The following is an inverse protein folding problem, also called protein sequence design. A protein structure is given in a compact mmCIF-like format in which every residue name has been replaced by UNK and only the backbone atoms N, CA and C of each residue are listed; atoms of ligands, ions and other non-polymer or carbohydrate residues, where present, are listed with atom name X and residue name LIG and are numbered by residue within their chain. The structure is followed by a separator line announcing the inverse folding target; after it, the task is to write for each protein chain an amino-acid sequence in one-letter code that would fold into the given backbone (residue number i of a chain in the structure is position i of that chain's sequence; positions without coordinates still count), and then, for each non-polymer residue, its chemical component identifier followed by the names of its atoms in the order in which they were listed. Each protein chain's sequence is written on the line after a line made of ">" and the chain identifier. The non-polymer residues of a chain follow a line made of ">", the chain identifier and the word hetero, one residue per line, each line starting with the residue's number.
data_IF_741593868494
#
_entry.id   IF_741593868494
#
_cell.length_a   1.000
_cell.length_b   1.000
_cell.length_c   1.000
_cell.angle_alpha   90.00
_cell.angle_beta   90.00
_cell.angle_gamma   90.00
#
_symmetry.space_group_name_H-M   'P 1'
#
loop_
_entity.id
_entity.type
_entity.pdbx_description
1 polymer ?
#
# COMPACT_ATOMS: atom_id res chain seq x y z
N UNK A 1 -59.30 40.82 52.44
CA UNK A 1 -57.84 40.23 52.20
C UNK A 1 -57.25 41.43 51.42
N UNK A 2 -55.65 41.34 51.79
CA UNK A 2 -54.89 42.28 51.66
C UNK A 2 -54.79 42.77 50.10
N UNK A 3 -55.18 44.53 50.28
CA UNK A 3 -54.09 45.84 50.82
C UNK A 3 -53.42 45.60 49.91
N UNK A 4 -53.57 46.85 49.44
CA UNK A 4 -53.00 48.11 48.14
C UNK A 4 -51.17 48.24 48.62
N UNK A 5 -50.03 48.49 47.65
CA UNK A 5 -49.64 49.59 47.29
C UNK A 5 -49.08 50.20 48.87
N UNK A 6 -47.49 50.54 48.92
CA UNK A 6 -46.57 51.99 49.22
C UNK A 6 -45.50 51.71 48.52
N UNK A 7 -44.83 53.38 48.44
CA UNK A 7 -44.18 53.62 47.89
C UNK A 7 -43.13 54.40 48.33
N UNK A 8 -41.85 54.33 47.64
CA UNK A 8 -40.20 55.46 47.93
C UNK A 8 -39.72 54.63 49.03
N UNK A 9 -38.06 54.48 48.83
CA UNK A 9 -37.09 55.61 48.60
C UNK A 9 -36.26 54.98 47.37
N UNK A 10 -35.33 56.09 47.06
CA UNK A 10 -34.51 56.32 45.92
C UNK A 10 -33.36 56.20 46.77
N UNK A 11 -31.87 55.91 46.23
CA UNK A 11 -30.46 55.51 46.89
C UNK A 11 -30.11 55.93 45.39
N UNK A 12 -29.81 56.71 44.93
CA UNK A 12 -28.64 56.73 44.17
C UNK A 12 -27.17 56.42 44.10
N UNK A 13 -26.67 55.49 43.86
CA UNK A 13 -25.06 55.65 43.27
C UNK A 13 -25.11 55.60 42.01
N UNK A 14 -24.13 56.29 41.69
CA UNK A 14 -23.50 56.35 40.70
C UNK A 14 -22.27 55.99 40.65
N UNK A 15 -21.86 54.44 39.95
CA UNK A 15 -20.39 53.74 39.36
C UNK A 15 -20.63 53.54 37.73
N UNK A 16 -20.01 54.94 37.31
CA UNK A 16 -19.24 54.97 36.23
C UNK A 16 -18.45 53.81 35.68
N UNK A 17 -18.64 52.72 35.21
CA UNK A 17 -17.88 51.92 34.56
C UNK A 17 -17.15 52.46 33.40
N UNK A 18 -15.70 53.05 33.49
CA UNK A 18 -14.70 52.90 32.63
C UNK A 18 -14.46 51.47 32.45
N UNK A 19 -14.96 51.77 30.42
CA UNK A 19 -14.63 50.27 29.70
C UNK A 19 -13.10 50.37 29.18
N UNK A 20 -12.40 50.08 30.24
CA UNK A 20 -11.07 49.52 29.92
C UNK A 20 -10.71 48.53 28.39
N UNK A 21 -10.51 49.03 27.46
CA UNK A 21 -9.94 47.85 26.54
C UNK A 21 -9.10 47.45 27.13
N UNK A 22 -8.96 46.33 26.96
CA UNK A 22 -7.66 45.05 27.07
C UNK A 22 -7.99 44.45 25.41
N UNK A 23 -6.91 44.44 25.31
CA UNK A 23 -6.82 43.69 23.79
C UNK A 23 -6.51 42.19 24.40
N UNK A 24 -7.28 41.38 23.93
CA UNK A 24 -7.03 39.93 24.37
C UNK A 24 -6.31 39.44 23.04
N UNK A 25 -4.74 39.58 23.63
CA UNK A 25 -3.55 38.66 22.82
C UNK A 25 -4.27 37.50 22.89
N UNK A 26 -5.00 37.42 21.75
CA UNK A 26 -4.86 35.36 21.19
C UNK A 26 -3.16 35.31 21.08
N UNK A 27 -3.04 34.59 22.50
CA UNK A 27 -1.84 33.22 22.19
C UNK A 27 -2.73 32.15 21.30
N UNK A 28 -1.49 32.66 19.96
CA UNK A 28 -1.28 31.32 19.11
C UNK A 28 -0.63 30.43 19.36
N UNK A 29 -1.44 29.42 19.76
CA UNK A 29 -0.72 28.65 19.96
C UNK A 29 -0.26 27.44 19.18
N UNK A 30 1.16 27.83 19.03
CA UNK A 30 2.22 27.33 18.37
C UNK A 30 2.43 26.23 19.19
N UNK A 31 1.87 25.32 18.46
CA UNK A 31 1.92 23.81 18.48
C UNK A 31 3.34 23.57 18.37
N UNK A 32 4.19 23.41 19.31
CA UNK A 32 5.54 22.86 18.72
C UNK A 32 5.62 21.54 18.12
N UNK A 33 6.11 21.92 16.91
CA UNK A 33 6.01 20.99 15.91
C UNK A 33 7.20 19.77 16.52
N UNK A 34 6.23 18.57 16.44
CA UNK A 34 6.98 17.09 17.12
C UNK A 34 8.42 17.42 16.59
N UNK A 35 9.62 16.89 17.09
CA UNK A 35 11.08 16.66 16.01
C UNK A 35 10.87 15.77 15.16
N UNK A 36 11.17 16.13 14.25
CA UNK A 36 11.50 15.21 13.03
C UNK A 36 11.60 14.01 13.15
N UNK A 37 12.12 12.65 13.45
CA UNK A 37 12.17 11.52 13.74
C UNK A 37 13.83 11.65 13.41
N UNK A 38 14.41 10.92 13.32
CA UNK A 38 16.33 10.56 13.52
C UNK A 38 16.19 9.18 12.66
N UNK A 39 16.71 8.67 11.76
CA UNK A 39 17.21 7.67 11.12
C UNK A 39 18.45 7.06 12.07
N UNK A 40 18.08 5.96 12.72
CA UNK A 40 18.77 4.85 12.84
C UNK A 40 20.16 4.74 12.25
N UNK A 41 19.93 4.35 10.85
CA UNK A 41 20.65 4.39 9.68
C UNK A 41 20.57 5.10 8.72
N UNK A 42 21.79 6.25 8.27
CA UNK A 42 21.85 6.63 7.13
C UNK A 42 23.09 6.55 6.12
N UNK A 43 22.63 5.45 4.81
CA UNK A 43 23.48 5.34 3.26
C UNK A 43 23.72 6.07 2.22
N UNK A 44 24.94 6.30 2.20
CA UNK A 44 24.72 6.99 0.85
C UNK A 44 24.56 6.36 -0.44
N UNK A 45 24.03 6.52 -1.60
CA UNK A 45 23.85 5.90 -3.00
C UNK A 45 24.68 6.68 -3.82
N UNK A 46 25.09 7.26 -3.82
CA UNK A 46 26.02 8.27 -5.06
C UNK A 46 27.08 7.28 -5.18
N UNK A 47 27.74 6.24 -4.24
CA UNK A 47 29.09 5.40 -4.07
C UNK A 47 28.24 4.26 -5.17
N UNK A 48 26.73 4.07 -5.09
CA UNK A 48 26.32 3.09 -5.89
C UNK A 48 25.82 3.35 -7.45
N UNK A 49 26.20 4.70 -7.75
CA UNK A 49 25.79 4.64 -8.84
C UNK A 49 24.39 5.50 -8.95
N UNK A 50 23.50 5.61 -7.81
CA UNK A 50 21.70 5.98 -7.79
C UNK A 50 21.90 7.39 -8.14
N UNK A 51 21.18 7.65 -9.25
CA UNK A 51 20.57 9.39 -9.22
C UNK A 51 18.94 8.61 -9.59
N UNK A 52 18.26 9.90 -8.39
CA UNK A 52 16.92 10.06 -8.27
C UNK A 52 16.04 10.66 -9.64
N UNK A 53 15.45 10.18 -10.11
CA UNK A 53 14.66 10.56 -11.47
C UNK A 53 13.52 11.16 -10.82
N UNK A 54 13.31 12.97 -11.31
CA UNK A 54 12.48 13.44 -10.86
C UNK A 54 11.22 14.34 -12.11
N UNK A 55 11.63 13.43 -13.32
CA UNK A 55 11.02 14.14 -14.29
C UNK A 55 9.18 14.24 -13.91
N UNK A 56 8.51 15.46 -14.32
CA UNK A 56 7.32 15.47 -13.68
C UNK A 56 6.51 14.49 -15.05
N UNK A 57 6.94 14.14 -16.26
CA UNK A 57 6.02 13.34 -17.06
C UNK A 57 6.28 11.58 -16.21
N UNK A 58 7.34 11.55 -15.82
CA UNK A 58 7.77 9.73 -15.46
C UNK A 58 6.61 9.81 -13.89
N UNK A 59 6.93 10.66 -13.56
CA UNK A 59 5.75 10.92 -11.96
C UNK A 59 4.04 10.77 -12.68
N UNK A 60 3.88 11.33 -13.67
CA UNK A 60 2.30 11.60 -14.21
C UNK A 60 2.06 10.14 -14.70
N UNK A 61 3.19 9.62 -15.32
CA UNK A 61 3.10 8.16 -16.33
C UNK A 61 2.67 6.96 -15.25
N UNK A 62 3.66 7.39 -13.59
CA UNK A 62 3.36 6.58 -12.96
C UNK A 62 4.65 5.41 -12.95
N UNK A 63 5.49 5.48 -13.80
CA UNK A 63 6.79 4.93 -14.06
C UNK A 63 7.79 4.36 -12.43
N UNK A 64 7.73 3.65 -12.42
CA UNK A 64 8.74 2.68 -11.48
C UNK A 64 10.29 2.96 -11.55
N UNK A 65 10.96 3.98 -10.73
CA UNK A 65 12.03 4.44 -11.08
C UNK A 65 13.17 3.44 -10.27
N UNK A 66 12.70 3.11 -9.28
CA UNK A 66 13.56 2.76 -7.64
C UNK A 66 12.33 1.79 -7.07
N UNK A 67 13.15 0.65 -6.39
CA UNK A 67 12.49 0.17 -5.27
C UNK A 67 13.61 0.22 -4.33
N UNK A 68 12.95 0.17 -2.93
CA UNK A 68 13.69 -0.94 -1.73
C UNK A 68 12.82 -1.43 -0.96
N UNK A 69 13.70 -2.51 -0.48
CA UNK A 69 12.47 -3.42 0.08
C UNK A 69 13.90 -4.18 0.86
N UNK A 70 13.51 -4.93 2.28
CA UNK A 70 14.03 -5.55 3.09
C UNK A 70 14.00 -6.75 2.85
N UNK A 71 15.32 -7.48 2.59
CA UNK A 71 15.33 -9.26 2.13
C UNK A 71 15.68 -9.96 3.58
N UNK A 72 15.82 -8.94 4.82
CA UNK A 72 15.64 -9.43 6.38
C UNK A 72 16.35 -8.31 7.05
N UNK A 73 16.19 -8.60 8.19
CA UNK A 73 16.77 -7.45 9.11
C UNK A 73 17.87 -6.65 8.69
N UNK A 74 18.95 -7.34 8.38
CA UNK A 74 20.17 -6.94 7.95
C UNK A 74 20.60 -6.61 6.70
N UNK A 75 19.59 -6.82 5.61
CA UNK A 75 19.96 -7.22 4.27
C UNK A 75 18.49 -6.18 3.48
N UNK A 76 19.31 -5.24 2.65
CA UNK A 76 18.32 -4.78 1.42
C UNK A 76 18.58 -5.44 0.21
N UNK A 77 17.32 -5.29 -0.66
CA UNK A 77 17.43 -4.68 -2.23
C UNK A 77 17.12 -3.19 -2.65
N UNK A 78 18.23 -2.60 -3.16
CA UNK A 78 17.88 -1.32 -3.94
C UNK A 78 17.98 -2.08 -5.53
N UNK A 79 17.18 -1.13 -6.23
CA UNK A 79 16.43 -1.46 -7.49
C UNK A 79 16.21 0.37 -8.03
N UNK A 80 16.96 0.50 -9.24
CA UNK A 80 17.25 1.74 -9.65
C UNK A 80 17.34 1.39 -11.36
N UNK A 81 16.55 2.17 -12.02
CA UNK A 81 16.65 2.54 -13.38
C UNK A 81 18.42 3.41 -13.80
N UNK A 82 19.38 2.23 -14.50
CA UNK A 82 20.58 2.53 -14.86
C UNK A 82 20.45 3.43 -15.95
N UNK A 83 21.49 4.47 -16.05
CA UNK A 83 21.20 5.57 -16.96
C UNK A 83 22.24 4.57 -18.30
N UNK A 84 22.10 3.72 -19.41
CA UNK A 84 23.20 3.87 -20.05
C UNK A 84 22.62 3.78 -21.23
N UNK A 85 23.52 3.64 -22.77
CA UNK A 85 22.98 3.42 -24.08
C UNK A 85 22.33 1.87 -24.03
N UNK A 86 21.61 1.21 -24.69
CA UNK A 86 20.74 0.54 -24.60
C UNK A 86 20.91 0.04 -26.63
N UNK A 87 21.36 -1.53 -26.23
CA UNK A 87 22.43 -2.14 -27.60
C UNK A 87 20.68 -2.52 -27.89
N UNK A 88 20.59 -2.12 -29.74
CA UNK A 88 19.06 -3.07 -29.87
C UNK A 88 19.74 -4.55 -29.99
N UNK A 89 18.44 -5.00 -30.02
CA UNK A 89 18.26 -6.76 -29.32
C UNK A 89 17.36 -6.91 -30.79
N UNK A 90 17.73 -8.34 -31.24
CA UNK A 90 16.40 -8.94 -32.22
C UNK A 90 15.52 -9.71 -31.50
N UNK A 91 14.82 -9.68 -30.07
CA UNK A 91 14.12 -9.58 -29.16
C UNK A 91 12.92 -8.22 -28.97
N UNK A 92 13.39 -7.86 -29.33
CA UNK A 92 12.81 -5.81 -29.00
C UNK A 92 11.33 -6.19 -30.16
N UNK A 93 10.53 -5.71 -29.12
CA UNK A 93 8.50 -5.43 -29.70
C UNK A 93 8.43 -4.22 -30.33
N UNK A 94 7.88 -4.19 -30.90
CA UNK A 94 7.09 -2.71 -31.24
C UNK A 94 6.39 -2.30 -29.84
N UNK A 95 6.69 -1.24 -29.22
CA UNK A 95 5.98 -0.93 -28.54
C UNK A 95 6.83 -1.00 -27.15
N UNK A 96 7.70 -1.66 -26.90
CA UNK A 96 9.04 -1.80 -25.77
C UNK A 96 9.47 -0.44 -25.38
N UNK A 97 9.10 -0.10 -24.32
CA UNK A 97 10.33 0.95 -23.39
C UNK A 97 11.19 0.36 -22.56
N UNK A 98 12.29 0.14 -23.48
CA UNK A 98 13.70 -1.01 -23.11
C UNK A 98 14.37 0.06 -22.30
N UNK A 99 14.77 -0.29 -20.85
CA UNK A 99 15.66 0.55 -20.23
C UNK A 99 16.50 -0.87 -19.38
N UNK A 100 17.48 -0.18 -18.34
CA UNK A 100 18.15 -1.20 -17.57
C UNK A 100 18.21 -0.91 -16.12
N UNK A 101 17.63 -1.75 -15.77
CA UNK A 101 17.52 -1.63 -13.70
C UNK A 101 18.97 -2.55 -13.15
N UNK A 102 19.99 -1.61 -12.37
CA UNK A 102 20.42 -2.33 -11.60
C UNK A 102 19.72 -2.29 -9.87
N UNK A 103 20.29 -3.83 -10.04
CA UNK A 103 19.39 -4.22 -8.60
C UNK A 103 21.07 -4.84 -7.57
N UNK A 104 20.72 -4.01 -6.12
CA UNK A 104 22.13 -4.12 -5.16
C UNK A 104 21.52 -4.43 -4.21
N UNK A 105 21.93 -6.00 -3.36
CA UNK A 105 21.84 -6.27 -2.18
C UNK A 105 22.83 -5.37 -1.04
N UNK A 106 22.82 -4.42 -0.34
CA UNK A 106 23.17 -3.82 0.74
C UNK A 106 23.00 -4.54 2.14
N UNK A 107 24.34 -4.70 2.87
CA UNK A 107 24.40 -4.92 4.31
C UNK A 107 23.97 -3.79 5.08
N UNK A 108 23.48 -4.10 6.14
CA UNK A 108 23.27 -3.53 6.96
C UNK A 108 23.94 -3.11 8.52
N UNK A 109 24.41 -2.72 9.16
CA UNK A 109 24.72 -0.91 8.86
C UNK A 109 25.52 -0.16 8.15
N UNK A 110 26.90 -1.35 7.49
CA UNK A 110 27.89 -0.95 6.82
C UNK A 110 27.51 -0.13 5.46
N UNK A 111 26.38 -0.59 5.02
CA UNK A 111 26.20 -0.57 3.74
C UNK A 111 27.09 -0.67 2.47
N UNK A 112 27.41 -2.05 3.07
CA UNK A 112 28.15 -2.76 1.96
C UNK A 112 27.78 -3.28 0.96
N UNK A 113 28.10 -3.20 0.04
CA UNK A 113 27.26 -4.08 -1.77
C UNK A 113 27.85 -5.04 -1.73
N UNK A 114 26.84 -6.31 -1.37
CA UNK A 114 27.22 -7.71 -1.48
C UNK A 114 27.50 -8.52 -2.51
N UNK A 115 26.25 -8.28 -3.30
CA UNK A 115 25.99 -8.74 -4.59
C UNK A 115 25.35 -7.42 -5.62
N UNK A 116 24.96 -7.54 -7.37
CA UNK A 116 24.51 -7.17 -8.09
C UNK A 116 23.99 -7.35 -8.91
N UNK A 117 22.92 -6.90 -9.67
CA UNK A 117 22.67 -7.77 -10.97
C UNK A 117 22.06 -6.53 -12.01
N UNK A 118 21.95 -6.55 -13.18
CA UNK A 118 21.69 -6.18 -14.25
C UNK A 118 20.30 -6.58 -14.65
N UNK A 119 19.12 -6.26 -15.30
CA UNK A 119 18.38 -6.83 -15.78
C UNK A 119 17.92 -5.46 -16.84
N UNK A 120 17.74 -6.13 -18.02
CA UNK A 120 16.80 -4.87 -18.91
C UNK A 120 15.36 -5.81 -19.54
N UNK A 121 14.63 -4.74 -19.25
CA UNK A 121 13.14 -4.30 -18.86
C UNK A 121 12.36 -3.65 -19.61
N UNK A 122 11.25 -4.01 -20.31
CA UNK A 122 10.99 -3.91 -21.78
C UNK A 122 9.68 -2.28 -21.63
N UNK A 123 9.38 -2.57 -20.00
CA UNK A 123 7.99 -1.20 -19.87
C UNK A 123 8.52 -0.45 -18.71
N UNK A 124 8.14 0.11 -18.42
CA UNK A 124 8.23 0.85 -16.54
C UNK A 124 6.87 1.12 -15.70
N UNK A 125 6.52 -0.24 -15.86
CA UNK A 125 5.43 -0.59 -15.08
C UNK A 125 6.40 -0.99 -13.24
N UNK A 126 5.19 -1.86 -12.52
CA UNK A 126 6.26 -2.48 -11.89
C UNK A 126 6.22 -3.23 -11.86
N UNK A 127 7.79 -3.98 -11.38
CA UNK A 127 8.55 -5.25 -12.16
C UNK A 127 9.07 -5.55 -10.75
N UNK A 128 9.13 -5.20 -9.58
CA UNK A 128 9.37 -5.89 -8.33
C UNK A 128 8.15 -6.02 -6.97
N UNK A 129 8.18 -7.23 -6.81
CA UNK A 129 7.21 -7.61 -5.43
C UNK A 129 8.18 -8.41 -4.92
N UNK A 130 8.19 -8.22 -2.91
CA UNK A 130 8.42 -8.86 -2.08
C UNK A 130 7.75 -10.31 -2.36
N UNK A 131 8.07 -11.62 -1.37
CA UNK A 131 7.57 -12.52 -1.72
C UNK A 131 7.80 -12.78 0.22
N UNK A 132 7.57 -13.82 0.65
CA UNK A 132 7.97 -14.41 1.99
C UNK A 132 9.54 -14.93 2.10
N UNK A 133 9.73 -14.82 2.96
CA UNK A 133 11.43 -15.09 3.62
C UNK A 133 12.56 -14.73 2.73
N UNK A 134 12.49 -13.13 2.48
CA UNK A 134 13.22 -12.54 1.56
C UNK A 134 13.32 -13.30 0.07
N UNK A 135 12.84 -13.97 -0.87
CA UNK A 135 12.52 -13.81 -1.84
C UNK A 135 11.71 -12.90 -2.31
N UNK A 136 11.71 -12.57 -3.81
CA UNK A 136 11.03 -11.74 -4.39
C UNK A 136 10.64 -12.42 -6.26
N UNK A 137 9.11 -11.59 -6.48
CA UNK A 137 9.04 -11.89 -8.04
C UNK A 137 9.57 -10.60 -8.60
N UNK A 138 10.18 -10.83 -9.82
CA UNK A 138 10.83 -9.98 -10.84
C UNK A 138 9.55 -10.47 -12.26
N UNK A 139 9.22 -8.99 -12.30
CA UNK A 139 8.33 -9.01 -13.54
C UNK A 139 9.35 -8.44 -14.67
N UNK A 140 9.61 -9.25 -16.33
CA UNK A 140 9.94 -8.78 -16.94
C UNK A 140 9.17 -8.97 -18.58
N UNK A 141 8.27 -7.92 -19.06
CA UNK A 141 7.09 -7.66 -19.51
C UNK A 141 6.11 -9.11 -19.41
N UNK A 142 6.13 -10.16 -19.57
CA UNK A 142 4.54 -11.19 -19.10
C UNK A 142 5.37 -12.36 -18.22
N UNK A 143 6.67 -12.20 -18.45
CA UNK A 143 7.38 -13.23 -17.99
C UNK A 143 7.59 -12.93 -16.18
N UNK A 144 7.44 -14.08 -15.38
CA UNK A 144 7.80 -14.09 -14.07
C UNK A 144 8.43 -14.63 -13.46
N UNK A 145 9.51 -14.41 -12.93
CA UNK A 145 10.60 -15.06 -12.11
C UNK A 145 11.01 -14.63 -10.99
N UNK A 146 11.44 -16.10 -10.01
CA UNK A 146 11.57 -15.40 -8.25
C UNK A 146 13.24 -15.27 -8.14
N UNK A 147 13.26 -14.19 -7.33
CA UNK A 147 14.77 -13.95 -7.23
C UNK A 147 14.83 -14.62 -5.65
N UNK A 148 16.26 -14.96 -5.53
CA UNK A 148 16.56 -15.49 -4.17
C UNK A 148 18.18 -15.19 -3.74
N UNK A 149 18.03 -13.51 -3.59
CA UNK A 149 19.20 -12.58 -3.61
C UNK A 149 20.12 -12.77 -2.86
N UNK A 150 20.06 -14.04 -1.64
CA UNK A 150 21.26 -14.15 -0.52
C UNK A 150 21.34 -15.40 -0.81
N UNK A 151 20.48 -16.88 -1.54
CA UNK A 151 20.64 -17.97 -2.02
C UNK A 151 22.55 -18.60 -3.14
N UNK A 152 22.71 -19.44 -2.77
CA UNK A 152 23.45 -20.14 -3.73
C UNK A 152 23.13 -20.44 -4.90
N UNK A 153 21.59 -20.75 -5.66
CA UNK A 153 21.60 -20.46 -7.12
C UNK A 153 21.97 -19.19 -8.04
N UNK A 154 22.61 -19.46 -9.12
CA UNK A 154 22.44 -18.03 -10.11
C UNK A 154 22.72 -16.77 -9.73
N UNK A 155 24.11 -16.72 -8.29
CA UNK A 155 24.07 -15.54 -7.50
C UNK A 155 24.36 -14.53 -8.69
N UNK A 156 25.20 -14.31 -10.00
CA UNK A 156 24.91 -13.01 -10.74
C UNK A 156 24.08 -12.52 -11.22
N UNK A 157 22.47 -13.68 -11.22
CA UNK A 157 21.49 -13.18 -11.38
C UNK A 157 20.51 -12.84 -10.05
N UNK A 158 20.87 -12.60 -8.95
CA UNK A 158 20.71 -12.59 -7.75
C UNK A 158 19.31 -13.79 -7.31
N UNK A 159 19.92 -15.35 -7.72
CA UNK A 159 18.95 -16.40 -7.74
C UNK A 159 18.02 -16.58 -8.83
N UNK A 160 17.89 -15.61 -9.73
CA UNK A 160 16.89 -15.61 -10.53
C UNK A 160 16.61 -16.84 -11.54
N UNK A 161 15.17 -17.27 -11.36
CA UNK A 161 14.50 -18.42 -11.75
C UNK A 161 13.44 -18.11 -12.52
N UNK A 162 13.05 -18.74 -13.38
CA UNK A 162 11.59 -18.98 -14.21
C UNK A 162 10.66 -19.31 -13.51
N UNK A 163 9.24 -18.53 -13.24
CA UNK A 163 8.50 -19.49 -12.68
C UNK A 163 6.84 -19.37 -13.63
N UNK A 164 7.09 -18.39 -14.51
CA UNK A 164 5.85 -18.26 -15.31
C UNK A 164 6.18 -17.66 -16.37
N UNK A 165 5.96 -18.27 -17.98
CA UNK A 165 6.41 -17.62 -18.89
C UNK A 165 4.71 -17.21 -19.86
N UNK A 166 4.58 -16.18 -20.65
CA UNK A 166 3.23 -15.69 -20.92
C UNK A 166 3.59 -14.47 -21.90
N UNK A 167 3.05 -14.90 -22.89
CA UNK A 167 2.72 -13.74 -24.08
C UNK A 167 1.14 -12.98 -23.69
N UNK A 168 0.91 -12.70 -22.68
CA UNK A 168 -0.43 -12.26 -22.83
C UNK A 168 0.06 -11.01 -22.43
N UNK A 169 -0.61 -9.67 -22.04
CA UNK A 169 -0.75 -8.56 -21.50
C UNK A 169 -0.74 -8.75 -20.30
N UNK A 170 0.02 -7.98 -19.13
CA UNK A 170 -0.13 -8.52 -17.88
C UNK A 170 -0.95 -7.06 -17.57
N UNK A 171 -2.44 -7.11 -17.46
CA UNK A 171 -3.08 -6.04 -16.39
C UNK A 171 -2.79 -5.56 -15.08
N UNK A 172 -3.26 -6.64 -14.39
CA UNK A 172 -2.84 -6.48 -12.39
C UNK A 172 -2.08 -7.59 -12.24
N UNK A 173 -1.46 -7.50 -10.77
CA UNK A 173 -0.73 -8.57 -9.92
C UNK A 173 -1.22 -7.83 -8.76
N UNK A 174 -1.40 -8.99 -8.05
CA UNK A 174 -1.76 -8.56 -6.66
C UNK A 174 -1.96 -9.91 -5.46
N UNK A 175 -1.41 -9.51 -4.66
CA UNK A 175 -1.15 -10.56 -3.84
C UNK A 175 -1.94 -10.43 -2.30
N UNK A 176 -2.08 -11.57 -1.49
CA UNK A 176 -2.55 -11.44 0.18
C UNK A 176 -1.70 -10.79 0.48
N UNK A 177 -1.64 -10.38 1.78
CA UNK A 177 -1.04 -9.81 2.88
C UNK A 177 0.50 -10.74 3.08
N UNK A 178 -0.14 -11.90 3.31
CA UNK A 178 1.25 -12.81 3.21
C UNK A 178 2.22 -13.74 2.71
N UNK A 179 1.82 -12.58 1.26
CA UNK A 179 2.37 -13.17 0.00
C UNK A 179 1.99 -14.87 -0.58
N UNK A 180 1.56 -15.60 0.32
CA UNK A 180 1.21 -17.05 0.26
C UNK A 180 0.10 -17.36 -1.41
N UNK A 181 -0.63 -16.01 -2.02
CA UNK A 181 -1.38 -16.03 -2.18
C UNK A 181 -1.22 -14.82 -3.60
N UNK A 182 -1.17 -14.77 -5.52
CA UNK A 182 -1.06 -14.18 -6.08
C UNK A 182 -2.38 -14.36 -6.82
N UNK A 183 -2.98 -13.44 -7.21
CA UNK A 183 -3.45 -12.88 -8.41
C UNK A 183 -3.04 -12.38 -9.27
N UNK A 184 -2.75 -13.54 -10.65
CA UNK A 184 -2.41 -12.51 -11.94
C UNK A 184 -3.62 -12.23 -13.13
N UNK A 185 -3.99 -11.39 -13.74
CA UNK A 185 -4.89 -11.04 -14.67
C UNK A 185 -4.36 -10.61 -16.14
N UNK A 186 -4.71 -11.29 -16.79
CA UNK A 186 -3.79 -11.18 -18.56
C UNK A 186 -5.14 -10.87 -18.97
N UNK A 187 -4.61 -9.90 -20.49
CA UNK A 187 -5.26 -10.44 -21.34
C UNK A 187 -5.03 -10.95 -22.94
N UNK A 188 -5.18 -11.46 -23.74
CA UNK A 188 -4.49 -11.87 -25.16
C UNK A 188 -3.78 -10.47 -25.59
N UNK A 189 -2.71 -10.61 -26.31
CA UNK A 189 -1.62 -9.38 -26.80
C UNK A 189 -2.37 -8.97 -27.86
N UNK A 190 -2.18 -7.67 -28.32
CA UNK A 190 -2.33 -6.87 -29.45
C UNK A 190 -2.16 -7.53 -30.63
N UNK A 191 -2.16 -7.89 -31.49
CA UNK A 191 -1.83 -8.57 -33.17
C UNK A 191 -1.73 -7.05 -33.76
N UNK A 192 -0.88 -7.57 -34.24
CA UNK A 192 -0.25 -6.31 -35.90
C UNK A 192 -1.90 -6.59 -36.52
N UNK A 193 -2.64 -4.97 -36.62
CA UNK A 193 -3.93 -4.79 -37.36
C UNK A 193 -5.03 -5.07 -36.66
N UNK A 194 -4.80 -5.30 -35.36
CA UNK A 194 -5.66 -5.64 -34.48
C UNK A 194 -6.19 -3.84 -34.35
N UNK A 195 -8.04 -3.66 -34.65
CA UNK A 195 -8.40 -2.05 -34.33
C UNK A 195 -8.24 -1.67 -32.62
N UNK A 196 -7.49 -0.90 -32.37
CA UNK A 196 -7.12 0.42 -31.11
C UNK A 196 -8.79 -0.25 -30.41
N UNK A 197 -9.65 -0.07 -31.20
CA UNK A 197 -11.07 0.06 -30.31
C UNK A 197 -11.50 -1.39 -30.04
N UNK A 198 -10.82 -2.29 -30.14
CA UNK A 198 -11.26 -4.09 -30.17
C UNK A 198 -10.31 -3.86 -28.83
N UNK A 199 -9.50 -3.45 -28.31
CA UNK A 199 -8.25 -3.93 -27.45
C UNK A 199 -9.20 -3.46 -25.69
N UNK A 200 -10.44 -2.71 -26.00
CA UNK A 200 -11.35 -2.48 -24.69
C UNK A 200 -12.19 -3.89 -24.54
N UNK A 201 -12.50 -4.07 -25.48
CA UNK A 201 -13.85 -5.43 -25.38
C UNK A 201 -12.89 -7.07 -25.13
N UNK A 202 -11.22 -6.84 -25.17
CA UNK A 202 -10.54 -8.28 -24.44
C UNK A 202 -11.23 -8.59 -23.50
N UNK A 203 -11.33 -10.04 -23.19
CA UNK A 203 -11.28 -11.15 -21.72
C UNK A 203 -10.22 -10.70 -21.04
N UNK A 204 -10.71 -10.44 -19.85
CA UNK A 204 -9.39 -9.83 -18.74
C UNK A 204 -9.62 -11.64 -18.04
N UNK A 205 -8.32 -12.27 -17.77
CA UNK A 205 -8.31 -13.77 -17.46
C UNK A 205 -7.44 -13.04 -15.80
N UNK A 206 -8.47 -13.83 -14.70
CA UNK A 206 -7.87 -13.69 -13.56
C UNK A 206 -7.51 -15.09 -13.13
N UNK A 207 -5.86 -15.21 -12.70
CA UNK A 207 -5.59 -16.93 -11.83
C UNK A 207 -5.10 -16.75 -10.88
N UNK A 208 -5.35 -17.08 -9.98
CA UNK A 208 -5.00 -17.45 -8.81
C UNK A 208 -4.12 -17.95 -8.39
N UNK A 209 -2.47 -17.85 -7.92
CA UNK A 209 -1.69 -18.92 -7.73
C UNK A 209 -1.23 -18.82 -6.32
N UNK A 210 -1.34 -20.03 -5.85
CA UNK A 210 -0.55 -20.29 -4.48
C UNK A 210 0.76 -20.20 -4.44
N UNK A 211 1.42 -19.36 -3.56
CA UNK A 211 2.99 -19.69 -3.38
C UNK A 211 3.50 -20.54 -2.49
N UNK A 212 4.37 -21.46 -2.77
CA UNK A 212 5.11 -21.54 -1.56
C UNK A 212 6.40 -22.09 -1.89
N UNK A 213 7.61 -21.93 -0.80
CA UNK A 213 9.04 -22.12 -0.77
C UNK A 213 9.07 -23.73 -0.63
N UNK A 214 9.87 -24.06 -1.59
CA UNK A 214 10.26 -25.57 -1.15
C UNK A 214 11.81 -25.33 -0.61
N UNK A 215 12.27 -26.76 0.15
CA UNK A 215 13.60 -27.09 0.89
C UNK A 215 14.89 -26.58 0.01
N UNK A 216 14.47 -26.46 -1.08
CA UNK A 216 15.82 -25.69 -1.67
C UNK A 216 15.49 -24.65 -1.86
N UNK A 217 14.74 -23.69 -1.90
CA UNK A 217 15.03 -22.16 -1.53
C UNK A 217 14.31 -21.89 -2.69
N UNK A 218 13.43 -22.50 -3.85
CA UNK A 218 12.68 -22.27 -5.03
C UNK A 218 11.22 -21.90 -4.93
N UNK A 219 10.78 -21.43 -5.13
CA UNK A 219 9.41 -20.46 -5.26
C UNK A 219 8.86 -21.47 -6.10
N UNK A 220 7.70 -22.03 -5.61
CA UNK A 220 6.60 -22.60 -6.81
C UNK A 220 4.88 -22.05 -6.31
N UNK A 221 4.53 -22.12 -8.17
CA UNK A 221 3.10 -21.83 -8.54
C UNK A 221 2.55 -22.91 -8.37
N UNK A 222 1.39 -22.70 -7.47
CA UNK A 222 0.18 -23.91 -7.62
C UNK A 222 -0.94 -23.39 -7.71
N UNK A 223 -1.26 -23.56 -9.30
CA UNK A 223 -2.73 -22.81 -9.59
C UNK A 223 -4.05 -23.39 -8.66
N UNK A 224 -4.99 -22.49 -8.08
CA UNK A 224 -6.18 -22.57 -7.66
C UNK A 224 -7.10 -21.82 -7.91
N UNK A 225 -7.35 -21.89 -9.57
CA UNK A 225 -8.24 -21.26 -10.00
C UNK A 225 -8.27 -20.43 -11.18
N UNK A 226 -9.47 -20.04 -11.89
CA UNK A 226 -9.59 -19.10 -12.79
C UNK A 226 -10.55 -18.29 -12.53
N UNK A 227 -10.89 -16.94 -13.28
CA UNK A 227 -11.66 -16.16 -13.22
C UNK A 227 -11.87 -15.54 -14.87
N UNK A 228 -12.75 -15.41 -15.48
CA UNK A 228 -12.94 -14.24 -16.65
C UNK A 228 -13.95 -13.05 -16.54
N UNK A 229 -13.42 -11.98 -16.88
CA UNK A 229 -13.92 -10.67 -16.72
C UNK A 229 -14.16 -10.02 -17.98
N UNK A 230 -14.55 -8.62 -18.08
CA UNK A 230 -14.50 -7.75 -19.06
C UNK A 230 -13.52 -7.01 -18.75
N UNK A 231 -13.65 -6.52 -17.59
CA UNK A 231 -12.58 -5.87 -16.75
C UNK A 231 -11.90 -6.00 -15.53
N UNK A 232 -10.59 -5.33 -15.50
CA UNK A 232 -9.53 -5.74 -14.47
C UNK A 232 -10.10 -6.06 -13.46
N UNK A 233 -10.15 -7.02 -12.15
CA UNK A 233 -10.82 -7.15 -10.62
C UNK A 233 -10.15 -6.55 -10.34
N UNK A 234 -10.60 -5.64 -9.04
CA UNK A 234 -10.32 -4.77 -7.78
C UNK A 234 -10.38 -5.54 -6.71
N UNK A 235 -9.91 -6.29 -6.12
CA UNK A 235 -10.22 -7.36 -5.23
C UNK A 235 -9.67 -7.15 -3.03
N UNK A 236 -10.09 -6.98 -2.06
CA UNK A 236 -9.29 -7.03 -1.14
C UNK A 236 -9.82 -8.67 -0.94
N UNK A 237 -7.94 -9.40 -0.81
CA UNK A 237 -8.38 -10.88 -0.51
C UNK A 237 -7.21 -11.15 0.99
N UNK A 238 -7.64 -12.36 1.01
CA UNK A 238 -6.25 -13.14 1.92
C UNK A 238 -6.51 -14.55 0.97
N UNK A 239 -5.49 -15.73 1.57
CA UNK A 239 -5.99 -17.37 1.32
C UNK A 239 -7.21 -17.74 1.40
N UNK A 240 -7.85 -17.27 2.41
CA UNK A 240 -9.29 -17.73 2.87
C UNK A 240 -10.32 -17.01 2.12
N UNK A 241 -10.25 -16.18 1.51
CA UNK A 241 -11.53 -15.32 0.79
C UNK A 241 -10.88 -14.44 0.30
N UNK A 242 -12.23 -13.82 -0.13
CA UNK A 242 -12.37 -12.10 -0.48
C UNK A 242 -13.83 -11.38 0.06
N UNK A 243 -12.80 -9.90 0.51
CA UNK A 243 -13.94 -9.33 1.03
C UNK A 243 -14.72 -8.41 0.01
N UNK A 244 -15.77 -7.83 0.39
CA UNK A 244 -16.86 -7.59 -0.58
C UNK A 244 -17.50 -6.07 0.58
N UNK A 245 -16.98 -4.95 -0.24
CA UNK A 245 -18.05 -4.00 0.26
C UNK A 245 -19.26 -3.36 -0.22
N UNK A 246 -20.51 -3.56 0.85
CA UNK A 246 -21.51 -3.78 0.69
C UNK A 246 -22.80 -3.04 0.87
N UNK A 247 -23.01 -2.00 0.13
CA UNK A 247 -23.67 -0.75 0.39
C UNK A 247 -25.31 -1.23 1.70
N UNK A 248 -25.20 -0.84 2.97
CA UNK A 248 -26.42 -0.58 3.48
C UNK A 248 -27.29 0.45 3.24
N UNK A 249 -26.62 1.50 3.38
CA UNK A 249 -27.80 2.73 3.40
C UNK A 249 -26.50 3.66 2.62
N UNK A 250 -27.34 5.61 2.51
CA UNK A 250 -26.20 6.60 1.93
C UNK A 250 -25.03 7.03 2.64
N UNK A 251 -25.44 6.10 3.89
CA UNK A 251 -23.68 6.49 4.65
C UNK A 251 -23.33 4.86 5.34
N UNK A 252 -23.79 3.85 5.52
CA UNK A 252 -23.31 2.59 6.05
C UNK A 252 -22.94 1.90 5.24
N UNK A 253 -22.08 1.50 5.32
CA UNK A 253 -21.44 -0.05 4.24
C UNK A 253 -20.98 -1.18 5.27
N UNK A 254 -21.51 -2.05 4.93
CA UNK A 254 -20.94 -3.48 5.53
C UNK A 254 -19.61 -4.34 4.30
N UNK A 255 -19.20 -5.19 5.12
CA UNK A 255 -18.45 -5.57 4.79
C UNK A 255 -18.45 -7.33 4.91
N UNK A 256 -18.49 -8.21 4.13
CA UNK A 256 -19.14 -9.25 3.70
C UNK A 256 -17.54 -10.26 3.26
N UNK A 257 -17.27 -10.80 4.19
CA UNK A 257 -15.88 -12.13 4.14
C UNK A 257 -16.21 -13.34 3.31
N UNK A 258 -16.39 -13.66 1.61
CA UNK A 258 -16.48 -14.88 1.10
C UNK A 258 -15.47 -15.69 0.75
N UNK A 259 -15.68 -16.68 2.17
CA UNK A 259 -13.93 -17.50 2.41
C UNK A 259 -14.41 -18.85 0.76
N UNK A 260 -12.94 -19.26 0.52
CA UNK A 260 -13.23 -20.38 -0.35
C UNK A 260 -13.63 -21.12 -0.22
N UNK A 261 -14.05 -21.61 1.05
CA UNK A 261 -15.07 -22.68 1.72
C UNK A 261 -16.20 -22.54 1.52
N UNK A 262 -16.70 -21.77 0.77
CA UNK A 262 -17.94 -21.34 0.97
C UNK A 262 -19.27 -20.66 1.44
N UNK A 263 -18.51 -20.17 3.04
CA UNK A 263 -19.27 -19.62 4.02
C UNK A 263 -19.05 -18.12 3.47
N UNK A 264 -20.35 -17.45 3.86
CA UNK A 264 -19.83 -15.99 4.49
C UNK A 264 -19.74 -15.45 5.69
N UNK A 265 -19.31 -14.44 5.77
CA UNK A 265 -18.92 -13.68 7.34
C UNK A 265 -19.40 -12.62 7.04
N UNK A 266 -20.70 -12.13 7.62
CA UNK A 266 -20.70 -10.05 8.09
C UNK A 266 -19.62 -9.80 8.96
N UNK A 267 -19.03 -9.18 8.42
CA UNK A 267 -17.82 -7.95 9.44
C UNK A 267 -18.70 -6.69 9.89
N UNK A 268 -17.97 -6.05 10.69
CA UNK A 268 -18.33 -4.74 11.44
C UNK A 268 -18.25 -3.76 10.24
N UNK A 269 -20.14 -3.44 10.22
CA UNK A 269 -19.57 -2.26 9.22
C UNK A 269 -19.36 -0.88 9.42
N UNK A 270 -19.22 -0.09 8.33
CA UNK A 270 -17.97 1.71 8.17
C UNK A 270 -19.20 2.33 7.72
N UNK A 271 -19.07 3.50 8.94
CA UNK A 271 -19.90 5.00 8.67
C UNK A 271 -19.17 5.96 7.55
N UNK A 272 -19.69 5.75 6.35
CA UNK A 272 -18.56 6.42 5.33
C UNK A 272 -19.73 6.91 4.52
N UNK A 273 -19.83 8.35 3.78
CA UNK A 273 -20.47 8.85 2.82
C UNK A 273 -20.32 8.68 1.78
N UNK A 274 -18.92 7.77 1.20
CA UNK A 274 -18.05 7.57 0.25
C UNK A 274 -17.82 6.21 0.34
N UNK A 275 -17.65 5.03 -0.87
CA UNK A 275 -17.25 3.53 -0.97
C UNK A 275 -16.28 3.72 -0.30
N UNK A 276 -15.80 2.37 0.79
CA UNK A 276 -14.77 2.36 1.34
C UNK A 276 -14.08 1.62 0.26
N UNK A 277 -12.73 2.31 0.41
CA UNK A 277 -11.86 0.51 -0.21
C UNK A 277 -11.08 0.20 0.99
N UNK A 278 -11.18 -0.90 0.81
CA UNK A 278 -10.54 -1.68 1.59
C UNK A 278 -9.21 -2.38 1.07
N UNK A 279 -8.61 -2.58 2.38
CA UNK A 279 -6.89 -3.10 2.13
C UNK A 279 -6.66 -4.09 3.46
N UNK A 280 -6.71 -5.33 3.38
CA UNK A 280 -5.75 -6.75 4.10
C UNK A 280 -4.13 -5.81 4.59
N UNK A 281 -4.37 -5.98 6.03
CA UNK A 281 -2.82 -5.83 6.59
C UNK A 281 -1.95 -7.24 6.96
N UNK A 282 -2.83 -8.03 6.99
CA UNK A 282 -3.33 -9.47 7.25
C UNK A 282 -4.19 -10.63 7.05
N UNK A 283 -3.58 -11.66 7.24
CA UNK A 283 -4.76 -12.52 7.06
C UNK A 283 -6.25 -12.36 7.53
N UNK A 284 -5.84 -11.69 8.51
CA UNK A 284 -6.92 -11.37 10.07
C UNK A 284 -7.95 -10.20 9.90
N UNK A 285 -6.67 -9.13 9.66
CA UNK A 285 -7.23 -7.73 9.54
C UNK A 285 -7.17 -6.84 8.53
N UNK A 286 -7.88 -6.02 8.49
CA UNK A 286 -7.88 -5.00 7.11
C UNK A 286 -8.16 -3.65 7.41
N UNK A 287 -7.81 -2.65 6.80
CA UNK A 287 -8.42 -1.03 7.01
C UNK A 287 -9.08 -0.64 6.06
N UNK A 288 -9.98 0.34 5.85
CA UNK A 288 -10.85 0.40 5.37
C UNK A 288 -10.68 2.31 5.08
N UNK A 289 -10.78 3.12 4.03
CA UNK A 289 -10.73 4.18 3.89
C UNK A 289 -11.98 5.11 3.69
N UNK A 290 -12.36 5.73 4.18
CA UNK A 290 -13.69 6.61 3.59
C UNK A 290 -13.45 7.84 3.46
N UNK A 291 -14.93 8.86 3.86
CA UNK A 291 -15.80 9.54 3.73
C UNK A 291 -16.45 10.15 5.10
N UNK A 292 -15.87 11.46 5.27
CA UNK A 292 -17.12 12.15 6.45
C UNK A 292 -17.46 13.41 5.89
N UNK A 293 -19.02 13.26 5.47
CA UNK A 293 -19.77 14.45 5.24
C UNK A 293 -19.15 15.10 3.85
N UNK A 294 -18.85 14.36 2.86
CA UNK A 294 -17.87 14.88 1.48
C UNK A 294 -17.10 14.46 1.54
N UNK A 295 -16.10 14.89 0.22
CA UNK A 295 -14.65 13.55 -0.20
C UNK A 295 -13.26 14.58 0.43
N UNK A 296 -13.72 16.01 1.32
CA UNK A 296 -12.59 16.53 1.71
C UNK A 296 -12.42 15.78 2.78
N UNK A 297 -13.11 15.07 3.90
CA UNK A 297 -12.49 14.62 4.77
C UNK A 297 -12.80 13.37 4.82
N UNK A 298 -11.40 12.65 5.44
CA UNK A 298 -11.15 11.32 4.87
C UNK A 298 -11.55 10.73 6.09
N UNK A 299 -11.89 9.55 6.18
CA UNK A 299 -11.99 8.42 7.74
C UNK A 299 -11.04 6.76 7.04
N UNK A 300 -10.20 6.81 8.42
CA UNK A 300 -9.43 5.64 7.96
C UNK A 300 -10.03 4.88 9.57
N UNK A 301 -10.38 3.46 9.61
CA UNK A 301 -10.94 2.20 10.06
C UNK A 301 -10.36 1.07 9.67
N UNK A 302 -9.38 0.71 11.23
CA UNK A 302 -9.07 -0.93 11.15
C UNK A 302 -10.22 -1.73 11.67
N UNK A 303 -10.18 -2.93 11.07
CA UNK A 303 -11.00 -4.17 11.26
C UNK A 303 -10.50 -5.46 11.29
N UNK A 304 -11.49 -6.29 11.93
CA UNK A 304 -11.15 -7.75 11.57
C UNK A 304 -12.08 -8.93 11.55
N UNK A 305 -11.85 -10.13 10.68
CA UNK A 305 -12.44 -10.77 10.57
C UNK A 305 -13.51 -11.61 11.72
N UNK A 306 -13.25 -11.63 12.65
CA UNK A 306 -14.08 -11.64 14.06
C UNK A 306 -15.33 -10.50 13.66
N UNK A 307 -15.67 -9.60 13.11
CA UNK A 307 -16.28 -8.89 13.28
C UNK A 307 -16.14 -7.81 14.51
N UNK A 308 -15.45 -7.13 14.40
CA UNK A 308 -14.51 -6.28 15.58
C UNK A 308 -14.13 -4.89 14.53
N UNK A 309 -14.72 -4.31 14.84
CA UNK A 309 -14.33 -2.60 14.05
C UNK A 309 -13.42 -2.14 15.69
N UNK A 310 -12.03 -2.38 15.37
CA UNK A 310 -11.09 -1.98 16.44
C UNK A 310 -10.75 -0.46 16.24
N UNK A 311 -10.42 0.31 15.46
CA UNK A 311 -10.53 1.56 15.64
C UNK A 311 -11.42 2.62 14.13
N UNK A 312 -11.34 3.66 14.60
CA UNK A 312 -11.70 4.84 13.38
C UNK A 312 -11.21 6.22 13.58
N UNK A 313 -10.50 7.05 13.25
CA UNK A 313 -10.37 8.07 12.98
C UNK A 313 -10.21 9.28 11.48
N UNK A 314 -10.43 10.04 12.04
CA UNK A 314 -10.85 11.28 11.25
C UNK A 314 -9.00 11.65 10.34
N UNK A 315 -8.93 11.43 9.52
CA UNK A 315 -7.47 11.87 8.79
C UNK A 315 -7.69 12.77 7.95
N UNK A 316 -6.58 14.61 7.96
CA UNK A 316 -7.06 15.39 7.75
C UNK A 316 -6.62 14.88 5.62
N UNK A 317 -5.96 13.81 5.49
CA UNK A 317 -5.47 13.88 4.17
C UNK A 317 -6.30 12.47 3.18
N UNK A 318 -6.39 12.66 2.09
CA UNK A 318 -7.05 11.69 1.17
C UNK A 318 -5.44 10.96 0.86
N UNK A 319 -4.92 9.76 1.02
CA UNK A 319 -3.80 9.64 0.35
C UNK A 319 -3.73 9.39 -1.49
N UNK A 320 -3.33 10.53 -1.67
CA UNK A 320 -3.24 10.95 -3.29
C UNK A 320 -2.09 9.61 -3.71
N UNK A 321 -2.79 8.75 -4.57
CA UNK A 321 -1.94 7.76 -4.84
C UNK A 321 -1.70 6.81 -3.57
N UNK A 322 -2.87 6.03 -3.10
CA UNK A 322 -2.36 5.16 -1.88
C UNK A 322 -0.94 4.02 -2.15
N UNK A 323 -0.61 3.65 -1.36
CA UNK A 323 0.41 2.78 -1.58
C UNK A 323 1.05 2.00 0.02
N UNK A 324 1.08 1.05 0.64
CA UNK A 324 0.87 0.72 1.22
C UNK A 324 2.25 -0.93 1.37
N UNK A 325 2.84 -0.83 2.69
CA UNK A 325 3.72 -2.11 3.01
C UNK A 325 3.19 -2.61 3.93
N UNK A 326 3.43 -3.86 4.27
CA UNK A 326 2.60 -4.58 5.79
C UNK A 326 4.00 -5.32 5.85
N UNK A 327 3.16 -5.43 7.32
CA UNK A 327 4.51 -6.84 8.20
C UNK A 327 3.10 -7.53 8.99
N UNK A 328 2.38 -8.49 8.05
CA UNK A 328 1.48 -8.97 8.49
C UNK A 328 1.55 -9.67 9.78
N UNK A 329 3.07 -10.92 10.45
CA UNK A 329 2.91 -11.04 11.43
C UNK A 329 2.79 -9.93 12.46
N UNK A 330 2.85 -8.83 12.68
CA UNK A 330 2.95 -7.63 13.19
C UNK A 330 1.79 -7.30 12.98
N UNK A 331 0.46 -7.12 12.55
CA UNK A 331 -0.51 -6.14 12.22
C UNK A 331 -0.02 -4.95 11.87
N UNK A 332 1.13 -4.34 11.57
CA UNK A 332 1.99 -3.31 11.25
C UNK A 332 1.82 -3.32 10.20
N UNK A 333 1.64 -1.86 9.19
CA UNK A 333 1.79 -1.61 8.08
C UNK A 333 2.21 0.11 7.80
N UNK A 334 2.30 0.23 6.80
CA UNK A 334 3.14 1.98 6.06
C UNK A 334 2.51 2.42 5.21
N UNK A 335 1.67 3.56 5.45
CA UNK A 335 1.00 4.27 4.25
C UNK A 335 1.66 4.92 3.95
N UNK A 336 1.74 5.49 2.91
CA UNK A 336 2.24 6.89 1.96
C UNK A 336 1.14 7.85 1.67
N UNK A 337 1.41 8.82 1.97
CA UNK A 337 0.47 9.89 1.76
C UNK A 337 1.44 11.03 0.92
N UNK A 338 0.91 11.50 -0.49
CA UNK A 338 1.16 12.69 -1.66
C UNK A 338 0.95 14.22 -0.82
N UNK A 339 2.37 14.57 -0.59
CA UNK A 339 2.66 16.22 -0.37
C UNK A 339 2.27 17.20 -1.50
N UNK A 340 1.12 18.21 -1.60
CA UNK A 340 0.88 18.70 -2.43
C UNK A 340 1.43 20.35 -2.54
N UNK A 341 1.47 21.04 -3.22
CA UNK A 341 1.45 22.73 -2.62
C UNK A 341 0.13 23.59 -2.51
N UNK A 342 -0.54 22.91 -3.05
CA UNK A 342 -2.15 23.19 -2.75
C UNK A 342 -2.50 22.39 -2.33
N UNK A 343 -3.58 22.38 -1.24
CA UNK A 343 -4.33 22.02 -0.68
C UNK A 343 -5.09 21.40 -1.66
N UNK A 344 -5.80 20.08 -1.80
CA UNK A 344 -6.44 20.05 -3.24
C UNK A 344 -7.77 19.91 -2.95
N UNK A 345 -8.61 20.79 -3.32
CA UNK A 345 -10.02 20.76 -2.70
C UNK A 345 -10.98 20.97 -4.62
N UNK A 346 -11.19 19.51 -4.65
CA UNK A 346 -11.51 18.72 -6.15
C UNK A 346 -10.83 17.66 -6.50
N UNK A 347 -11.27 17.05 -7.40
CA UNK A 347 -11.10 15.82 -8.39
C UNK A 347 -9.99 15.73 -9.34
N UNK A 348 -9.34 17.28 -9.03
CA UNK A 348 -7.92 17.71 -10.30
C UNK A 348 -7.12 16.74 -9.51
N UNK A 349 -6.16 15.69 -10.51
CA UNK A 349 -4.80 15.63 -9.97
C UNK A 349 -3.84 16.37 -9.90
N UNK A 350 -2.84 16.47 -9.00
CA UNK A 350 -2.10 17.80 -9.25
C UNK A 350 -1.34 16.94 -10.17
N UNK A 351 -0.48 18.28 -10.39
CA UNK A 351 -0.03 18.34 -11.79
C UNK A 351 1.65 17.90 -11.12
N UNK A 352 2.74 17.19 -11.62
CA UNK A 352 3.42 16.63 -11.34
C UNK A 352 5.10 17.75 -10.93
N UNK A 353 4.35 18.83 -11.16
CA UNK A 353 5.50 20.36 -10.45
C UNK A 353 4.32 20.61 -9.05
N UNK A 354 3.32 19.76 -9.27
CA UNK A 354 2.85 20.74 -7.51
C UNK A 354 3.15 19.67 -6.48
N UNK A 355 3.91 18.64 -6.36
CA UNK A 355 4.09 17.90 -5.89
C UNK A 355 5.75 18.03 -5.02
N UNK A 356 5.29 17.74 -3.57
CA UNK A 356 7.11 18.33 -3.15
C UNK A 356 7.29 17.28 -2.24
N UNK A 357 6.77 16.23 -2.34
CA UNK A 357 7.62 14.71 -1.55
C UNK A 357 6.23 14.36 -1.11
N UNK A 358 6.42 13.45 -0.19
CA UNK A 358 5.53 12.34 0.41
C UNK A 358 5.66 12.05 1.98
N UNK A 359 4.72 11.68 2.56
CA UNK A 359 4.42 11.42 4.20
C UNK A 359 4.90 9.87 4.08
N UNK A 360 5.31 9.41 4.96
CA UNK A 360 5.00 7.92 5.30
C UNK A 360 4.63 7.79 6.51
N UNK A 361 3.64 7.58 6.95
CA UNK A 361 3.20 6.94 8.36
C UNK A 361 3.46 5.38 8.87
N UNK A 362 3.71 4.89 9.92
CA UNK A 362 3.61 4.16 10.14
C UNK A 362 2.59 3.92 11.07
N UNK A 363 1.94 2.36 11.04
CA UNK A 363 0.63 2.21 12.77
C UNK A 363 1.01 1.01 12.92
N UNK A 364 0.44 1.03 14.20
CA UNK A 364 0.05 -0.30 15.53
C UNK A 364 -1.31 -0.76 14.70
N UNK A 365 -1.65 -1.64 14.08
CA UNK A 365 -3.03 -2.39 13.53
C UNK A 365 -3.53 -2.85 14.94
N UNK A 366 -3.47 -3.02 16.09
CA UNK A 366 -4.31 -3.08 17.37
C UNK A 366 -5.26 -1.72 17.62
N UNK A 367 -4.26 -0.63 17.77
CA UNK A 367 -4.60 0.66 18.31
C UNK A 367 -5.24 1.82 17.57
N UNK A 368 -4.37 1.60 15.96
CA UNK A 368 -4.38 2.35 15.37
C UNK A 368 -3.76 3.93 15.40
N UNK A 369 -2.37 3.02 16.74
CA UNK A 369 -1.77 4.48 17.05
C UNK A 369 -0.71 4.49 15.95
N UNK A 370 -0.04 5.92 15.26
CA UNK A 370 0.76 6.39 14.49
C UNK A 370 2.09 6.20 15.71
N UNK A 371 2.83 5.34 14.78
CA UNK A 371 3.83 4.80 15.30
C UNK A 371 5.17 5.74 14.77
N UNK A 372 5.80 5.75 13.43
CA UNK A 372 6.51 7.18 13.08
C UNK A 372 5.46 7.53 11.57
N UNK A 373 6.21 8.62 11.91
CA UNK A 373 5.72 9.60 10.20
C UNK A 373 6.79 10.17 9.59
N UNK A 374 7.20 10.52 8.43
CA UNK A 374 8.66 10.88 7.50
C UNK A 374 8.27 11.05 6.40
N UNK A 375 9.10 12.49 6.35
CA UNK A 375 8.56 12.89 4.65
C UNK A 375 9.62 12.60 3.90
N UNK A 376 9.67 12.07 2.66
CA UNK A 376 10.90 11.94 1.88
C UNK A 376 10.37 12.26 0.27
N UNK A 377 11.71 13.01 -0.11
CA UNK A 377 11.72 13.63 -1.54
C UNK A 377 12.51 12.88 -2.46
N UNK A 378 12.64 12.18 -3.87
CA UNK A 378 11.29 12.72 -4.53
C UNK A 378 10.33 11.73 -4.29
N UNK A 379 8.93 11.61 -4.90
CA UNK A 379 8.00 10.74 -4.91
C UNK A 379 8.25 9.60 -5.72
N UNK A 380 8.37 8.34 -5.24
CA UNK A 380 8.52 7.49 -6.45
C UNK A 380 7.08 6.53 -6.98
N UNK A 381 6.47 6.18 -7.82
CA UNK A 381 5.25 5.99 -7.88
C UNK A 381 5.78 4.27 -8.46
N UNK A 382 4.58 3.06 -8.13
CA UNK A 382 3.48 3.04 -7.74
C UNK A 382 3.96 3.00 -6.04
N UNK A 383 5.14 3.31 -5.39
CA UNK A 383 5.21 3.26 -4.02
C UNK A 383 6.63 2.76 -3.44
N UNK A 384 7.77 2.62 -4.53
CA UNK A 384 8.78 1.69 -3.77
C UNK A 384 9.62 2.48 -3.14
N UNK A 385 9.54 3.59 -2.63
CA UNK A 385 10.45 4.26 -2.25
C UNK A 385 10.50 4.28 -0.83
N UNK A 386 9.89 3.28 -0.20
CA UNK A 386 9.54 2.52 1.26
C UNK A 386 9.41 1.18 1.57
N UNK A 387 9.99 0.87 2.70
CA UNK A 387 9.20 -0.36 3.00
C UNK A 387 9.72 -0.75 4.11
N UNK A 388 8.80 -1.24 4.54
CA UNK A 388 8.54 -2.36 6.26
C UNK A 388 9.50 -3.61 6.72
N UNK A 389 10.02 -3.85 7.36
CA UNK A 389 10.72 -5.26 6.98
C UNK A 389 10.00 -6.11 7.76
N UNK A 390 10.31 -7.25 7.73
CA UNK A 390 8.82 -8.64 8.04
C UNK A 390 8.55 -8.24 9.46
N UNK A 391 9.97 -8.58 10.58
CA UNK A 391 9.44 -8.22 11.94
C UNK A 391 8.42 -7.20 12.24
N UNK A 392 7.94 -6.13 11.17
CA UNK A 392 7.56 -4.47 11.48
C UNK A 392 8.66 -3.67 12.49
N UNK A 393 9.70 -4.09 12.48
CA UNK A 393 10.58 -3.49 13.83
C UNK A 393 11.42 -2.19 12.92
N UNK A 394 11.62 -2.26 11.58
CA UNK A 394 12.22 -0.90 10.75
C UNK A 394 11.44 -0.47 9.41
N UNK A 395 11.96 1.26 9.30
CA UNK A 395 11.45 1.14 8.37
C UNK A 395 12.67 1.67 7.24
N UNK A 396 12.33 1.50 6.00
CA UNK A 396 13.51 2.03 5.25
C UNK A 396 12.82 3.36 3.95
N UNK A 397 13.74 4.04 4.12
CA UNK A 397 13.05 4.96 3.19
C UNK A 397 14.06 5.48 2.00
N UNK A 398 13.94 6.04 1.08
CA UNK A 398 14.48 5.96 0.26
C UNK A 398 14.40 7.76 -0.14
N UNK A 399 15.22 8.74 0.49
CA UNK A 399 15.76 10.19 0.58
C UNK A 399 16.63 10.79 -0.18
N UNK A 400 16.50 11.64 -1.16
CA UNK A 400 17.04 12.03 -2.36
C UNK A 400 17.89 10.98 -2.39
N UNK A 401 19.47 11.66 -2.38
CA UNK A 401 20.33 10.25 -2.44
C UNK A 401 20.69 9.42 -1.49
N UNK A 402 19.92 9.73 -0.15
CA UNK A 402 20.16 8.08 0.94
C UNK A 402 19.28 7.47 0.87
N UNK A 403 19.39 6.20 1.63
CA UNK A 403 18.77 5.10 2.09
C UNK A 403 18.70 5.24 3.84
N UNK A 404 17.60 5.69 4.46
CA UNK A 404 17.34 6.26 5.70
C UNK A 404 16.75 4.79 6.39
N UNK A 405 17.37 3.92 7.20
CA UNK A 405 16.44 3.23 7.99
C UNK A 405 15.95 3.98 9.55
N UNK A 406 14.80 3.56 10.03
CA UNK A 406 14.02 3.89 11.15
C UNK A 406 13.62 2.67 11.89
N UNK A 407 13.95 2.76 13.30
CA UNK A 407 13.82 1.68 14.25
C UNK A 407 12.40 2.14 14.91
N UNK A 408 11.44 1.31 14.93
CA UNK A 408 10.14 1.22 15.23
C UNK A 408 9.88 0.48 16.98
N UNK A 409 9.30 0.82 17.69
CA UNK A 409 9.29 0.14 19.05
C UNK A 409 8.95 -0.72 18.71
N UNK A 410 9.38 -1.40 19.53
CA UNK A 410 9.35 -2.95 19.64
C UNK A 410 7.44 -3.02 20.00
N UNK A 411 7.26 -4.66 19.59
CA UNK A 411 6.18 -4.74 19.97
C UNK A 411 5.68 -5.45 21.26
N UNK A 412 4.66 -4.74 21.70
CA UNK A 412 4.37 -4.84 23.43
C UNK A 412 3.36 -6.42 23.72
N UNK A 413 4.16 -7.41 24.72
CA UNK A 413 3.83 -8.51 24.47
C UNK A 413 2.03 -8.78 24.44
N UNK A 414 0.84 -7.66 24.65
CA UNK A 414 -0.23 -7.95 24.46
C UNK A 414 -0.55 -8.15 23.72
N UNK A 415 0.33 -7.12 22.73
CA UNK A 415 0.01 -7.02 20.80
C UNK A 415 0.17 -8.10 20.43
N UNK A 416 1.22 -8.96 20.33
CA UNK A 416 1.86 -10.45 19.79
C UNK A 416 0.70 -11.66 20.40
N UNK A 417 0.24 -11.43 21.54
CA UNK A 417 -0.97 -12.59 22.18
C UNK A 417 -2.18 -11.97 21.76
N UNK A 418 -2.63 -11.30 20.95
CA UNK A 418 -3.75 -10.21 20.75
C UNK A 418 -3.37 -11.61 18.97
N UNK A 419 -2.45 -10.75 18.37
CA UNK A 419 -2.06 -11.23 17.08
C UNK A 419 -2.50 -12.56 16.59
N UNK A 420 -1.60 -13.33 17.76
CA UNK A 420 -1.77 -14.90 17.57
C UNK A 420 -3.34 -15.36 18.05
N UNK A 421 -3.74 -14.83 18.36
CA UNK A 421 -5.39 -15.05 19.14
C UNK A 421 -5.91 -15.09 17.71
N UNK A 422 -5.78 -14.02 16.95
CA UNK A 422 -6.86 -13.58 15.89
C UNK A 422 -6.36 -14.87 15.01
N UNK A 423 -5.09 -14.75 14.41
CA UNK A 423 -4.87 -15.91 13.62
C UNK A 423 -5.41 -17.25 13.99
N UNK A 424 -5.16 -17.93 14.65
CA UNK A 424 -5.49 -19.24 15.44
C UNK A 424 -7.05 -19.56 15.19
N UNK A 425 -7.57 -18.41 15.52
CA UNK A 425 -9.15 -18.13 15.44
C UNK A 425 -9.67 -18.49 13.71
N UNK A 426 -8.84 -18.09 13.01
CA UNK A 426 -9.27 -18.15 11.90
C UNK A 426 -8.39 -19.82 10.83
N UNK A 427 -7.62 -20.07 11.57
CA UNK A 427 -7.24 -21.57 11.22
C UNK A 427 -8.59 -22.65 10.21
N UNK A 428 -9.32 -22.26 11.05
CA UNK A 428 -10.52 -23.24 10.33
C UNK A 428 -10.99 -22.82 9.04
N UNK A 429 -11.02 -21.33 9.05
CA UNK A 429 -11.10 -21.23 7.51
C UNK A 429 -10.35 -20.95 6.23
N UNK A 430 -9.05 -21.48 6.91
CA UNK A 430 -7.99 -21.53 5.92
C UNK A 430 -8.54 -23.26 4.76
N UNK A 431 -8.65 -22.77 3.62
CA UNK A 431 -8.64 -23.64 2.45
C UNK A 431 -7.87 -25.09 2.73
N UNK A 432 -8.36 -26.07 2.27
CA UNK A 432 -7.12 -27.73 2.61
C UNK A 432 -6.59 -28.07 1.34
N UNK A 433 -7.30 -27.54 0.23
CA UNK A 433 -6.81 -27.75 -1.64
C UNK A 433 -6.99 -26.96 -2.43
N UNK A 434 -8.54 -27.14 -2.45
CA UNK A 434 -9.37 -25.89 -3.89
C UNK A 434 -9.62 -24.89 -3.39
N UNK A 435 -9.34 -23.60 -4.32
CA UNK A 435 -9.92 -22.43 -4.15
C UNK A 435 -11.48 -22.22 -4.71
N UNK A 436 -12.37 -22.14 -4.39
CA UNK A 436 -13.95 -21.84 -5.25
C UNK A 436 -13.65 -20.32 -5.80
N UNK A 437 -12.95 -20.15 -6.45
CA UNK A 437 -12.56 -18.87 -6.97
C UNK A 437 -13.78 -18.18 -7.75
N UNK A 438 -14.20 -18.85 -8.39
CA UNK A 438 -15.21 -18.43 -9.20
C UNK A 438 -16.42 -18.33 -8.47
N UNK A 439 -16.60 -19.21 -7.68
CA UNK A 439 -17.95 -19.06 -6.69
C UNK A 439 -17.88 -17.89 -5.72
N UNK A 440 -16.86 -17.60 -5.05
CA UNK A 440 -16.43 -16.02 -4.25
C UNK A 440 -16.23 -14.99 -5.02
N UNK A 441 -15.79 -15.14 -6.66
CA UNK A 441 -15.73 -13.82 -7.26
C UNK A 441 -17.45 -13.23 -8.14
N UNK A 442 -18.03 -14.61 -8.36
CA UNK A 442 -19.69 -14.40 -9.19
C UNK A 442 -20.41 -13.58 -8.15
N UNK A 443 -20.17 -13.62 -6.05
CA UNK A 443 -20.84 -12.91 -5.24
C UNK A 443 -20.31 -11.88 -4.65
N UNK A 444 -19.07 -11.25 -5.34
CA UNK A 444 -18.64 -10.16 -5.16
C UNK A 444 -19.05 -8.90 -6.26
N UNK A 445 -18.65 -9.64 -7.53
CA UNK A 445 -19.61 -8.69 -8.82
C UNK A 445 -21.26 -8.68 -8.93
N UNK A 446 -21.58 -7.55 -7.39
CA UNK A 446 -22.48 -6.92 -7.51
C UNK A 446 -22.42 -5.44 -8.85
N UNK A 447 -23.63 -5.39 -9.60
CA UNK A 447 -23.66 -4.47 -10.89
C UNK A 447 -22.49 -3.30 -10.26
N UNK A 448 -22.23 -3.09 -10.99
CA UNK A 448 -21.39 -1.42 -10.47
C UNK A 448 -22.69 -0.29 -10.55
N UNK A 449 -23.16 -0.08 -9.82
CA UNK A 449 -24.41 0.73 -10.15
C UNK A 449 -23.44 2.42 -10.20
N UNK A 450 -23.83 2.44 -11.67
CA UNK A 450 -23.71 3.63 -12.46
C UNK A 450 -23.99 4.88 -11.77
N UNK A 451 -23.17 5.43 -11.69
CA UNK A 451 -23.37 7.34 -11.45
C UNK A 451 -22.59 7.48 -10.42
#
# INVERSE_FOLDING_TARGET
>A
MLLTGRTHTRLFVAAVATLLCLPALRAEDVTAAKPAPTPAITLPLDIMGYRPITSSASLRAGYTNATINFIDSKHLLLTYTAKKLIPRSAEQREGDDDHFVRAVVISLPDGKVLREAEWRVHDRASYLWPLANGHFLLRIRGDFYSLDPLGSFNKEHLGQRTLLESDDELQALEFSPERDLMLVETSPPLKIGDDPAEAKDRPVSATFYRLAVDETGAVRLGNRGRAISKDPFSLAFTSMGVLQTVREDRTHWGFDFHTFAGKNIELAGFTSTCRPRSIFVSDAEFYAYGCRGGEDRKLMGGFNLLAEAKWVFTTDDAPLWLSVDMAPDTGRFAVRNTLTTVGMQGSDRPDADEIRGQEIRVYSGRAGEELLRVTSSPVQRPGGNFALSSDGLQLAVLNGLHVEIYRLPPLSPADVKLHERERDALVPMRPSADLNVAAALTRTVAPSDDH
#
